data_IF_111324898782
#
_entry.id   IF_111324898782
#
_cell.length_a   1.000
_cell.length_b   1.000
_cell.length_c   1.000
_cell.angle_alpha   90.00
_cell.angle_beta   90.00
_cell.angle_gamma   90.00
#
_symmetry.space_group_name_H-M   'P 1'
#
loop_
_entity.id
_entity.type
_entity.pdbx_description
1 polymer ?
#
# COMPACT_ATOMS: atom_id res chain seq x y z
N UNK A 1 11.72 21.06 -3.03
CA UNK A 1 10.92 19.64 -3.56
C UNK A 1 12.15 18.88 -3.76
N UNK A 2 12.89 18.69 -4.77
CA UNK A 2 14.07 17.83 -4.46
C UNK A 2 14.78 16.96 -3.58
N UNK A 3 14.96 18.03 -2.37
CA UNK A 3 15.53 17.48 -1.37
C UNK A 3 14.59 16.74 -0.18
N UNK A 4 13.13 16.87 -0.63
CA UNK A 4 12.16 16.07 0.35
C UNK A 4 12.37 14.84 0.39
N UNK A 5 12.44 14.16 -1.01
CA UNK A 5 12.69 12.71 -1.29
C UNK A 5 14.07 12.26 -1.52
N UNK A 6 15.39 13.15 -1.33
CA UNK A 6 16.39 12.39 -1.05
C UNK A 6 16.86 12.46 0.67
N UNK A 7 15.73 13.01 1.58
CA UNK A 7 16.35 13.44 2.61
C UNK A 7 15.46 12.32 3.52
N UNK A 8 14.27 12.29 3.15
CA UNK A 8 13.40 10.63 3.47
C UNK A 8 14.19 9.50 3.27
N UNK A 9 14.72 9.47 1.60
CA UNK A 9 15.52 8.31 1.39
C UNK A 9 17.00 8.22 2.06
N UNK A 10 17.12 9.24 2.67
CA UNK A 10 18.43 8.94 3.65
C UNK A 10 18.55 8.79 5.01
N UNK A 11 16.83 8.45 5.35
CA UNK A 11 16.35 8.17 6.82
C UNK A 11 16.33 7.15 7.30
N UNK A 12 15.78 6.66 5.44
CA UNK A 12 15.42 4.83 5.31
C UNK A 12 15.14 4.71 3.78
N UNK A 13 16.25 3.40 3.66
CA UNK A 13 16.00 2.94 2.51
C UNK A 13 15.30 1.57 2.14
N UNK A 14 14.09 1.35 3.02
CA UNK A 14 13.09 0.36 3.22
C UNK A 14 12.01 0.55 3.31
N UNK A 15 11.37 -0.32 2.58
CA UNK A 15 9.40 -0.03 3.00
C UNK A 15 9.04 -0.02 4.50
N UNK A 16 8.62 0.49 4.80
CA UNK A 16 8.09 0.70 6.42
C UNK A 16 7.21 -0.32 6.37
N UNK A 17 6.23 -1.11 5.57
CA UNK A 17 5.42 -1.56 5.60
C UNK A 17 5.90 -3.04 5.73
N UNK A 18 6.59 -3.85 4.42
CA UNK A 18 7.63 -4.93 4.49
C UNK A 18 8.21 -5.24 4.87
N UNK A 19 9.32 -4.06 5.28
CA UNK A 19 11.13 -4.45 5.42
C UNK A 19 11.88 -4.33 4.18
N UNK A 20 11.14 -4.71 3.06
CA UNK A 20 12.20 -4.92 1.72
C UNK A 20 12.29 -3.37 1.44
N UNK A 21 13.09 -3.83 0.07
CA UNK A 21 13.54 -2.92 -0.72
C UNK A 21 15.20 -2.28 -0.68
N UNK A 22 15.81 -2.62 -0.08
CA UNK A 22 17.29 -2.76 0.04
C UNK A 22 17.98 -2.99 -0.85
N UNK A 23 18.75 -1.64 -1.19
CA UNK A 23 19.61 -1.38 -2.52
C UNK A 23 20.89 -2.52 -1.55
N UNK A 24 21.40 -3.44 -3.28
CA UNK A 24 22.68 -4.12 -3.08
C UNK A 24 24.18 -2.58 -3.31
N UNK A 25 23.77 -1.72 -3.47
CA UNK A 25 24.30 -0.93 -3.76
C UNK A 25 24.33 0.40 -2.51
N UNK A 26 25.32 0.62 -1.65
CA UNK A 26 24.74 1.70 -0.67
C UNK A 26 24.58 3.09 -0.80
N UNK A 27 24.36 3.60 -1.69
CA UNK A 27 23.25 4.61 -1.85
C UNK A 27 21.64 4.95 -1.97
N UNK A 28 21.56 5.58 -1.25
CA UNK A 28 20.28 5.87 -1.08
C UNK A 28 18.84 5.74 -2.21
N UNK A 29 19.59 6.52 -3.07
CA UNK A 29 19.03 7.17 -4.61
C UNK A 29 18.25 6.14 -4.88
N UNK A 30 18.70 5.02 -5.25
CA UNK A 30 18.18 3.99 -6.21
C UNK A 30 18.24 2.73 -5.99
N UNK A 31 16.67 2.51 -5.34
CA UNK A 31 16.36 1.36 -5.04
C UNK A 31 14.57 1.20 -6.15
N UNK A 32 14.57 0.23 -6.56
CA UNK A 32 13.31 -0.10 -7.08
C UNK A 32 12.17 -0.03 -6.72
N UNK A 33 11.38 0.69 -7.08
CA UNK A 33 10.18 1.10 -6.60
C UNK A 33 9.54 1.36 -4.97
N UNK A 34 10.61 1.99 -4.37
CA UNK A 34 10.81 2.53 -3.04
C UNK A 34 10.63 4.75 -3.35
N UNK A 35 9.28 4.88 -3.13
CA UNK A 35 9.06 5.91 -3.22
C UNK A 35 9.21 7.07 -1.29
N UNK A 36 9.52 8.20 -1.52
CA UNK A 36 9.23 9.17 -0.14
C UNK A 36 7.70 9.44 -0.02
N UNK A 37 6.97 9.22 0.76
CA UNK A 37 5.38 9.27 1.05
C UNK A 37 5.47 10.38 1.87
N UNK A 38 4.69 11.27 2.10
CA UNK A 38 4.11 12.55 3.05
C UNK A 38 3.45 11.36 3.99
N UNK A 39 3.28 11.67 5.24
CA UNK A 39 2.41 11.55 6.05
C UNK A 39 1.07 12.02 6.50
N UNK A 40 1.28 13.54 6.06
CA UNK A 40 0.61 14.81 6.27
C UNK A 40 0.77 15.26 4.86
N UNK A 41 -0.09 14.92 3.61
CA UNK A 41 0.00 15.26 2.29
C UNK A 41 0.44 17.00 1.88
N UNK A 42 0.84 17.11 1.40
CA UNK A 42 0.66 19.11 1.02
C UNK A 42 -0.46 19.75 0.74
N UNK A 43 -1.46 19.23 0.43
CA UNK A 43 -3.03 19.38 0.11
C UNK A 43 -3.32 20.13 1.76
N UNK A 44 -2.88 19.28 2.76
CA UNK A 44 -3.28 19.40 3.94
C UNK A 44 -2.31 19.93 4.80
N UNK A 45 -1.20 20.65 4.42
CA UNK A 45 -0.11 21.07 5.33
C UNK A 45 -0.56 22.00 6.56
N UNK A 46 -1.65 22.54 6.61
CA UNK A 46 -2.43 23.98 7.43
C UNK A 46 -2.70 22.65 8.82
N UNK A 47 -2.62 21.51 8.64
CA UNK A 47 -3.28 20.40 9.94
C UNK A 47 -1.46 19.34 10.61
N UNK A 48 -0.15 20.14 10.19
CA UNK A 48 0.88 19.67 10.30
C UNK A 48 1.23 20.33 11.42
N UNK A 49 1.84 19.31 12.56
CA UNK A 49 1.96 20.08 13.79
C UNK A 49 3.56 21.07 13.88
N UNK A 50 2.82 22.06 14.31
CA UNK A 50 4.19 23.29 14.68
C UNK A 50 4.45 23.45 16.03
N UNK A 51 5.38 24.09 16.54
CA UNK A 51 5.92 24.31 17.95
C UNK A 51 4.92 25.46 18.55
N UNK A 52 4.97 25.08 19.86
CA UNK A 52 3.89 25.85 20.62
C UNK A 52 4.15 27.48 20.60
N UNK A 53 5.38 27.59 20.15
CA UNK A 53 5.62 29.45 20.11
C UNK A 53 4.60 29.75 18.96
N UNK A 54 4.62 29.42 18.00
CA UNK A 54 3.50 29.93 16.78
C UNK A 54 2.12 30.00 17.40
N UNK A 55 1.56 29.86 18.51
CA UNK A 55 0.48 29.73 19.38
C UNK A 55 -0.78 29.34 18.63
N UNK A 56 -2.00 29.06 19.11
CA UNK A 56 -3.29 28.14 19.33
C UNK A 56 -4.31 28.28 17.72
N UNK A 57 -3.90 29.68 17.32
CA UNK A 57 -4.52 30.06 16.16
C UNK A 57 -3.91 29.42 14.96
N UNK A 58 -4.93 28.62 14.54
CA UNK A 58 -4.92 27.69 13.36
C UNK A 58 -4.94 28.40 11.75
N UNK A 59 -5.74 29.81 12.00
CA UNK A 59 -5.09 30.58 10.33
C UNK A 59 -4.29 31.67 10.65
N UNK A 60 -3.52 31.93 11.73
CA UNK A 60 -2.35 33.13 11.36
C UNK A 60 -1.37 32.71 10.38
N UNK A 61 -1.00 33.86 9.87
CA UNK A 61 -0.16 33.55 8.71
C UNK A 61 1.01 33.01 8.94
N UNK A 62 2.13 33.46 9.98
CA UNK A 62 3.32 32.87 10.71
C UNK A 62 3.15 31.48 10.75
N UNK A 63 2.05 30.83 11.51
CA UNK A 63 1.73 29.33 11.56
C UNK A 63 1.53 28.72 10.04
N UNK A 64 0.88 29.22 9.57
CA UNK A 64 0.57 28.63 8.52
C UNK A 64 2.01 28.50 7.34
N UNK A 65 2.85 29.60 7.40
CA UNK A 65 3.91 29.40 6.64
C UNK A 65 5.16 28.62 7.23
N UNK A 66 5.05 28.42 9.03
CA UNK A 66 6.07 27.82 9.07
C UNK A 66 5.35 25.60 9.29
N UNK A 67 3.79 25.82 9.31
CA UNK A 67 3.16 24.33 8.77
C UNK A 67 3.51 24.16 7.33
N UNK A 68 3.11 24.90 6.19
CA UNK A 68 4.39 25.09 5.13
C UNK A 68 5.40 24.47 4.88
N UNK A 69 6.23 24.97 5.80
CA UNK A 69 7.97 24.90 5.52
C UNK A 69 8.04 23.35 6.14
N UNK A 70 7.35 23.10 7.06
CA UNK A 70 7.69 21.41 7.94
C UNK A 70 7.10 20.55 7.33
N UNK A 71 5.74 20.56 6.80
CA UNK A 71 4.86 19.47 5.80
C UNK A 71 6.60 19.15 4.85
N UNK A 72 7.45 19.86 4.13
CA UNK A 72 8.86 19.29 3.24
C UNK A 72 9.91 18.86 4.38
N UNK A 73 9.74 18.82 5.67
CA UNK A 73 10.50 18.11 6.79
C UNK A 73 10.39 16.39 6.05
N UNK A 74 11.50 15.78 6.43
CA UNK A 74 11.89 14.13 6.48
C UNK A 74 11.00 13.57 7.23
N UNK A 75 10.83 14.55 8.09
CA UNK A 75 10.45 13.89 9.49
C UNK A 75 8.61 13.64 9.36
N UNK A 76 7.73 14.74 8.22
CA UNK A 76 6.82 14.09 7.82
C UNK A 76 6.74 13.08 6.97
N UNK A 77 8.00 11.93 6.59
CA UNK A 77 8.15 11.18 5.10
C UNK A 77 8.42 9.76 6.02
N UNK A 78 7.89 8.87 4.92
CA UNK A 78 7.88 7.39 5.06
C UNK A 78 8.16 6.95 3.58
N UNK A 79 9.29 5.63 3.64
CA UNK A 79 9.70 5.19 2.91
C UNK A 79 8.65 4.00 2.22
N UNK A 80 7.72 4.09 1.37
CA UNK A 80 6.87 2.76 0.93
C UNK A 80 7.43 2.65 -0.43
N UNK A 81 6.97 1.65 -0.49
CA UNK A 81 6.61 0.81 -2.21
C UNK A 81 5.50 1.55 -2.85
N UNK A 82 5.28 1.86 -4.20
CA UNK A 82 4.11 2.66 -5.09
C UNK A 82 2.59 1.78 -4.56
N UNK A 83 2.53 0.36 -4.45
CA UNK A 83 1.28 0.04 -3.90
C UNK A 83 0.73 0.29 -2.71
N UNK A 84 2.33 0.03 -1.33
CA UNK A 84 1.76 0.57 -0.28
C UNK A 84 1.63 2.14 0.30
N UNK A 85 2.10 3.04 -0.85
CA UNK A 85 1.80 4.15 -0.88
C UNK A 85 0.42 4.78 -1.22
N UNK A 86 -0.33 4.08 -2.21
CA UNK A 86 -1.60 3.98 -2.85
C UNK A 86 -2.28 3.95 -1.52
N UNK A 87 -2.37 2.50 -0.87
CA UNK A 87 -3.13 2.00 0.11
C UNK A 87 -3.03 3.10 1.02
N UNK A 88 -2.00 3.78 1.52
CA UNK A 88 -1.75 4.69 2.76
C UNK A 88 -2.32 5.86 2.66
N UNK A 89 -2.33 6.47 1.33
CA UNK A 89 -2.74 7.33 0.97
C UNK A 89 -4.86 7.73 1.06
N UNK A 90 -4.69 6.49 0.65
CA UNK A 90 -6.39 6.05 0.53
C UNK A 90 -7.00 5.11 1.71
N UNK A 91 -6.41 5.68 2.74
CA UNK A 91 -6.52 5.23 4.44
C UNK A 91 -6.83 3.87 4.89
N UNK A 92 -6.53 3.18 3.55
CA UNK A 92 -6.51 1.17 3.80
C UNK A 92 -6.21 0.75 5.00
N UNK A 93 -5.27 1.93 5.27
CA UNK A 93 -4.18 1.29 6.42
C UNK A 93 -3.36 2.19 7.13
N UNK A 94 -2.64 2.38 8.56
CA UNK A 94 -2.01 3.33 9.09
C UNK A 94 -1.04 2.80 9.98
N UNK A 95 -0.06 3.37 10.40
CA UNK A 95 0.72 2.74 11.95
C UNK A 95 0.36 3.34 12.73
N UNK A 96 0.42 2.86 13.65
CA UNK A 96 -0.39 3.29 15.33
C UNK A 96 1.26 4.39 15.33
N UNK A 97 1.02 5.27 15.87
CA UNK A 97 1.93 6.13 16.62
C UNK A 97 3.18 6.33 17.51
N UNK A 98 2.22 4.98 18.74
CA UNK A 98 3.16 4.85 19.49
C UNK A 98 3.53 3.30 19.63
N UNK A 99 2.96 2.47 19.36
CA UNK A 99 3.05 0.99 19.29
C UNK A 99 3.91 0.73 18.20
N UNK A 100 3.72 1.37 16.79
CA UNK A 100 4.05 1.36 15.51
C UNK A 100 3.58 0.05 14.97
N UNK A 101 2.72 -0.21 14.89
CA UNK A 101 1.51 -1.82 14.59
C UNK A 101 0.99 -1.01 13.35
N UNK A 102 1.51 -1.81 12.19
CA UNK A 102 0.57 -2.09 11.23
C UNK A 102 -1.34 -1.91 11.59
N UNK A 103 -2.02 -0.97 11.04
CA UNK A 103 -3.18 -1.40 11.44
C UNK A 103 -3.69 -1.38 9.90
N UNK A 104 -4.20 -2.14 9.46
CA UNK A 104 -5.22 -2.40 8.25
C UNK A 104 -6.98 -2.16 8.63
N UNK A 105 -7.31 -1.17 8.07
CA UNK A 105 -8.93 -1.34 8.09
C UNK A 105 -9.67 -1.65 6.89
N UNK A 106 -9.31 -2.03 5.78
CA UNK A 106 -9.93 -2.95 4.84
C UNK A 106 -9.18 -4.09 4.35
N UNK A 107 -9.37 -5.51 4.46
CA UNK A 107 -9.19 -6.64 4.54
C UNK A 107 -8.40 -7.31 3.67
N UNK A 108 -7.84 -6.23 2.48
CA UNK A 108 -7.35 -6.75 1.20
C UNK A 108 -5.77 -7.50 1.54
N UNK A 109 -5.80 -8.81 0.69
CA UNK A 109 -5.17 -9.92 1.13
C UNK A 109 -3.36 -9.26 1.12
N UNK A 110 -3.18 -8.23 0.13
CA UNK A 110 -1.82 -7.54 0.11
C UNK A 110 -1.41 -7.32 1.49
N UNK A 111 -1.93 -6.44 1.99
CA UNK A 111 -2.67 -5.91 3.34
C UNK A 111 -2.04 -6.40 4.23
N UNK A 112 -3.20 -7.47 4.50
CA UNK A 112 -3.58 -8.28 5.77
C UNK A 112 -2.34 -8.98 6.23
N UNK A 113 -1.46 -9.66 5.27
CA UNK A 113 -0.25 -10.24 5.89
C UNK A 113 0.69 -9.42 6.73
N UNK A 114 0.47 -7.93 7.25
CA UNK A 114 1.42 -7.07 7.54
C UNK A 114 0.36 -6.49 9.12
N UNK A 115 -0.79 -6.76 9.04
CA UNK A 115 -1.32 -6.64 10.02
C UNK A 115 -1.18 -7.02 11.38
N UNK A 116 -1.25 -5.72 12.57
CA UNK A 116 -0.64 -6.35 13.67
C UNK A 116 1.09 -6.06 14.23
N UNK A 117 1.84 -6.24 12.93
CA UNK A 117 3.51 -6.02 12.38
C UNK A 117 3.63 -5.32 12.89
N UNK A 118 5.35 -4.79 13.33
CA UNK A 118 5.84 -3.87 13.93
C UNK A 118 6.40 -2.61 12.52
N UNK A 119 6.05 -1.77 11.79
CA UNK A 119 6.33 -0.91 11.06
C UNK A 119 7.87 -0.41 11.21
N UNK A 120 8.66 -0.96 9.71
CA UNK A 120 10.46 -0.40 10.31
C UNK A 120 10.31 1.32 9.72
N UNK A 121 10.35 2.33 10.70
CA UNK A 121 10.19 3.26 10.69
C UNK A 121 11.61 4.07 11.00
N UNK A 122 11.64 5.11 10.03
CA UNK A 122 13.07 6.09 10.79
C UNK A 122 12.71 6.49 12.22
N UNK A 123 13.59 6.32 13.32
CA UNK A 123 13.27 7.02 14.23
C UNK A 123 12.99 8.75 14.53
N UNK A 124 13.60 9.29 13.32
CA UNK A 124 12.95 10.79 12.79
C UNK A 124 11.78 11.04 12.90
N UNK A 125 10.70 9.80 12.55
CA UNK A 125 9.34 10.21 11.43
C UNK A 125 9.07 10.69 12.99
N UNK A 126 7.78 12.24 12.96
CA UNK A 126 7.22 12.87 13.51
C UNK A 126 6.19 11.70 14.11
N UNK A 127 5.88 12.01 14.92
CA UNK A 127 4.91 10.68 15.56
C UNK A 127 3.34 11.47 15.96
N UNK A 128 3.37 12.78 15.88
CA UNK A 128 2.14 13.79 15.86
C UNK A 128 1.60 13.51 14.52
N UNK A 129 2.40 13.83 13.56
CA UNK A 129 2.38 13.47 12.05
C UNK A 129 1.30 12.22 11.31
N UNK A 130 2.21 11.06 11.98
CA UNK A 130 1.66 9.60 12.29
C UNK A 130 0.07 9.73 12.88
N UNK A 131 0.10 10.54 14.23
CA UNK A 131 -1.45 10.12 14.98
C UNK A 131 -2.46 10.58 14.03
N UNK A 132 -2.16 12.36 13.50
CA UNK A 132 -2.99 12.41 12.55
C UNK A 132 -3.17 11.00 11.41
N UNK A 133 -2.85 11.70 10.62
CA UNK A 133 -2.75 10.26 9.68
C UNK A 133 -3.51 9.10 10.67
N UNK A 134 -3.34 8.86 11.20
CA UNK A 134 -3.63 7.29 12.13
C UNK A 134 -5.67 7.51 12.80
N UNK A 135 -5.55 9.00 12.91
CA UNK A 135 -7.20 9.39 13.83
C UNK A 135 -7.92 9.63 12.63
N UNK A 136 -7.58 10.18 11.31
CA UNK A 136 -7.72 10.44 10.30
C UNK A 136 -8.30 9.36 9.62
N UNK A 137 -7.46 8.25 9.62
CA UNK A 137 -8.26 6.44 8.67
C UNK A 137 -9.10 6.31 10.00
N UNK A 138 -8.65 6.37 11.37
CA UNK A 138 -10.21 5.70 12.07
C UNK A 138 -11.45 6.74 11.81
N UNK A 139 -11.80 7.64 12.26
CA UNK A 139 -12.84 8.51 11.60
C UNK A 139 -13.19 8.01 10.17
N UNK A 140 -12.55 7.74 8.99
CA UNK A 140 -12.85 7.38 7.69
C UNK A 140 -13.54 6.33 7.44
N UNK A 141 -12.88 4.82 8.47
CA UNK A 141 -13.22 3.71 8.43
C UNK A 141 -14.45 3.24 9.83
N UNK A 142 -14.53 4.48 10.67
CA UNK A 142 -15.51 3.54 11.68
C UNK A 142 -17.18 3.43 10.81
N UNK A 143 -17.17 3.94 9.95
CA UNK A 143 -18.97 3.65 9.46
C UNK A 143 -18.51 2.97 8.03
N UNK A 144 -17.11 2.34 7.75
CA UNK A 144 -17.21 1.11 6.90
C UNK A 144 -17.71 -0.44 6.87
N UNK A 145 -19.04 -0.16 6.67
CA UNK A 145 -19.89 -1.08 6.49
C UNK A 145 -19.37 -2.13 5.28
N UNK A 146 -18.65 -3.35 5.99
CA UNK A 146 -18.42 -4.91 5.56
C UNK A 146 -19.70 -5.86 5.26
N UNK A 147 -19.65 -6.20 4.08
CA UNK A 147 -20.88 -7.01 3.68
C UNK A 147 -20.23 -8.53 4.21
N UNK A 148 -20.22 -8.52 5.42
CA UNK A 148 -19.84 -9.98 6.48
C UNK A 148 -20.66 -11.44 5.57
N UNK A 149 -21.73 -10.91 4.50
CA UNK A 149 -22.45 -11.96 3.45
C UNK A 149 -21.76 -13.29 2.39
N UNK A 150 -20.43 -12.42 2.06
CA UNK A 150 -19.93 -12.98 1.14
C UNK A 150 -18.16 -13.81 1.36
N UNK A 151 -17.51 -13.51 2.35
CA UNK A 151 -16.18 -14.03 2.75
C UNK A 151 -16.93 -15.50 3.44
N UNK A 152 -17.62 -15.63 4.34
CA UNK A 152 -17.82 -16.94 4.82
C UNK A 152 -18.53 -18.06 4.02
N UNK A 153 -19.43 -17.80 3.27
CA UNK A 153 -19.77 -18.65 2.06
C UNK A 153 -19.20 -19.26 1.03
N UNK A 154 -17.86 -18.51 0.55
CA UNK A 154 -16.52 -18.70 -0.28
C UNK A 154 -16.05 -19.57 0.18
N UNK A 155 -15.38 -19.35 1.38
CA UNK A 155 -14.33 -20.28 1.77
C UNK A 155 -14.77 -21.43 2.34
N UNK A 156 -15.82 -21.52 2.87
CA UNK A 156 -16.72 -22.66 3.61
C UNK A 156 -17.17 -23.65 2.43
N UNK A 157 -17.75 -23.18 1.01
CA UNK A 157 -17.96 -24.18 0.38
C UNK A 157 -16.57 -24.71 -0.71
N UNK A 158 -15.76 -23.98 -0.56
CA UNK A 158 -14.21 -24.40 -1.20
C UNK A 158 -13.57 -25.13 -0.14
N UNK A 159 -14.04 -25.86 0.92
CA UNK A 159 -13.08 -26.67 1.34
C UNK A 159 -14.28 -28.46 2.21
N UNK A 160 -15.41 -27.77 2.04
CA UNK A 160 -16.38 -29.02 2.45
C UNK A 160 -16.77 -30.11 1.02
N UNK A 161 -16.02 -30.52 0.26
CA UNK A 161 -15.83 -31.08 -0.77
C UNK A 161 -14.65 -32.07 -0.87
N UNK A 162 -14.28 -32.69 0.31
CA UNK A 162 -13.30 -34.03 0.26
C UNK A 162 -13.35 -34.76 1.85
N UNK A 163 -14.62 -35.62 2.04
CA UNK A 163 -14.20 -36.67 3.16
C UNK A 163 -14.56 -38.35 1.92
N UNK A 164 -13.22 -38.38 1.78
CA UNK A 164 -12.85 -40.14 1.72
C UNK A 164 -11.60 -40.55 2.10
N UNK A 165 -11.89 -41.63 2.70
CA UNK A 165 -10.94 -42.39 3.39
C UNK A 165 -9.23 -42.46 2.88
N UNK A 166 -8.17 -42.15 3.91
CA UNK A 166 -7.06 -42.59 3.41
C UNK A 166 -6.79 -44.41 3.43
N UNK A 167 -6.45 -44.35 2.49
CA UNK A 167 -5.24 -46.10 2.07
C UNK A 167 -3.94 -45.53 2.00
N UNK A 168 -3.18 -46.55 2.52
CA UNK A 168 -1.42 -46.77 2.21
C UNK A 168 -1.10 -47.54 1.50
N UNK A 169 0.00 -46.99 0.56
CA UNK A 169 0.67 -47.49 -0.35
C UNK A 169 0.70 -47.58 -2.02
N UNK A 170 1.71 -47.78 -2.13
CA UNK A 170 2.17 -47.57 -3.81
C UNK A 170 2.47 -46.12 -4.43
N UNK A 171 3.39 -45.43 -5.26
CA UNK A 171 4.83 -45.98 -5.83
C UNK A 171 4.26 -45.90 -6.64
N UNK A 172 4.78 -44.61 -7.85
CA UNK A 172 4.65 -44.42 -9.26
C UNK A 172 4.51 -42.81 -10.09
N UNK A 173 6.19 -42.25 -10.21
CA UNK A 173 6.19 -41.12 -10.93
C UNK A 173 4.83 -40.53 -11.67
N UNK A 174 4.16 -39.93 -12.24
CA UNK A 174 3.59 -39.51 -13.34
C UNK A 174 3.21 -37.92 -13.17
N UNK A 175 3.85 -37.61 -13.83
CA UNK A 175 3.06 -36.39 -14.23
C UNK A 175 2.32 -36.02 -15.54
N UNK A 176 1.23 -35.32 -15.18
CA UNK A 176 -0.05 -34.90 -16.51
C UNK A 176 0.10 -34.38 -17.34
N UNK A 177 0.21 -35.01 -18.49
CA UNK A 177 0.16 -34.58 -19.68
C UNK A 177 -1.29 -33.51 -20.39
N UNK A 178 -0.55 -32.31 -20.82
CA UNK A 178 -1.61 -31.03 -21.15
C UNK A 178 -2.09 -31.93 -22.11
N UNK A 179 -3.32 -32.09 -22.72
CA UNK A 179 -3.94 -31.87 -24.20
C UNK A 179 -4.49 -30.62 -24.73
N UNK A 180 -3.26 -30.39 -25.55
CA UNK A 180 -3.30 -29.35 -26.47
C UNK A 180 -4.45 -29.94 -27.96
N UNK A 181 -5.87 -29.21 -27.89
CA UNK A 181 -6.59 -29.55 -29.18
C UNK A 181 -6.48 -28.41 -30.20
N UNK A 182 -5.39 -28.80 -31.44
CA UNK A 182 -4.94 -28.42 -33.00
C UNK A 182 -6.24 -28.67 -33.29
N UNK A 183 -7.32 -27.85 -33.96
CA UNK A 183 -7.96 -27.95 -35.05
C UNK A 183 -7.38 -27.26 -35.90
N UNK A 184 -6.70 -28.19 -37.28
CA UNK A 184 -5.89 -27.51 -38.65
C UNK A 184 -7.17 -28.11 -39.80
N UNK A 185 -7.87 -27.03 -40.35
CA UNK A 185 -8.50 -27.51 -41.62
C UNK A 185 -8.91 -26.00 -41.98
N UNK A 186 -7.77 -24.98 -42.62
CA UNK A 186 -7.67 -25.35 -44.41
C UNK A 186 -9.20 -24.75 -45.12
N UNK A 187 -9.56 -23.65 -45.99
CA UNK A 187 -8.60 -22.81 -47.11
C UNK A 187 -9.54 -21.69 -47.44
N UNK A 188 -8.94 -20.75 -47.75
CA UNK A 188 -9.24 -19.96 -48.84
C UNK A 188 -10.44 -19.51 -49.18
N UNK A 189 -10.70 -17.86 -49.48
CA UNK A 189 -9.92 -16.99 -50.15
C UNK A 189 -11.12 -15.75 -50.36
N UNK A 190 -10.68 -14.29 -50.55
CA UNK A 190 -10.85 -13.62 -51.03
C UNK A 190 -11.82 -12.19 -50.52
N UNK A 191 -11.16 -10.87 -50.57
CA UNK A 191 -11.39 -9.73 -50.55
C UNK A 191 -12.04 -8.56 -49.95
N UNK A 192 -11.41 -7.81 -49.61
CA UNK A 192 -11.85 -6.24 -49.24
C UNK A 192 -12.24 -5.57 -50.62
N UNK A 193 -12.51 -4.35 -50.16
CA UNK A 193 -12.47 -3.95 -49.25
C UNK A 193 -13.74 -2.70 -49.19
N UNK A 194 -14.29 -1.86 -48.00
CA UNK A 194 -15.22 -0.74 -47.80
C UNK A 194 -14.82 -0.45 -46.62
N UNK A 195 -14.10 0.60 -46.25
CA UNK A 195 -14.22 1.49 -45.03
C UNK A 195 -14.74 3.04 -46.20
N UNK A 196 -15.81 3.73 -45.45
CA UNK A 196 -15.76 4.85 -44.44
C UNK A 196 -16.73 4.78 -43.13
N UNK A 197 -16.45 5.71 -42.32
CA UNK A 197 -16.93 6.59 -41.05
C UNK A 197 -18.18 7.13 -41.54
N UNK A 198 -19.14 6.57 -40.37
CA UNK A 198 -20.19 7.35 -39.68
C UNK A 198 -21.49 6.89 -39.11
N UNK A 199 -21.26 7.12 -37.85
CA UNK A 199 -21.86 7.82 -36.78
C UNK A 199 -22.09 7.91 -35.70
#
# INVERSE_FOLDING_TARGET
MAAFRTSCLAGSTKCAVSGKGRSWYMNPNVGPGIQACHIVPQQHYNVYSVPSSFGKDQYCPRRLREAWNRTWSAENSIALFSHFHDFFDNRLFSIHPETLRIRVFMPYDVLLEYHGSIAQLSPMVDRKALRHHYDMCCIENMAAKMFLSDIYVSEMTSRSATSGPISPFESGCHTPIIPNITNTASSSSKDIPGDPQKR
#
